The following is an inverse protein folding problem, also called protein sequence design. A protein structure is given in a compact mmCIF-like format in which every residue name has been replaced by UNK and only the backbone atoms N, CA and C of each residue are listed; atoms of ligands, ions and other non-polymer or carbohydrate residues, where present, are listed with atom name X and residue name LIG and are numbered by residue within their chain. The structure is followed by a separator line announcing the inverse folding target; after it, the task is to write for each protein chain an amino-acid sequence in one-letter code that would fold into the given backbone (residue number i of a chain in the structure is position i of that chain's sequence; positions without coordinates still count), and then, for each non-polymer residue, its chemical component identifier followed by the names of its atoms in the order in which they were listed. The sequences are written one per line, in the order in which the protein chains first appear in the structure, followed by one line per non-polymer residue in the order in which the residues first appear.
data_IF_648329512062
#
_entry.id   IF_648329512062
#
_cell.length_a   1.000
_cell.length_b   1.000
_cell.length_c   1.000
_cell.angle_alpha   90.00
_cell.angle_beta   90.00
_cell.angle_gamma   90.00
#
_symmetry.space_group_name_H-M   'P 1'
#
loop_
_entity.id
_entity.type
_entity.pdbx_description
1 polymer ?
#
# COMPACT_ATOMS: atom_id res chain seq x y z
N UNK A 1 10.25 8.88 -17.36
CA UNK A 1 9.12 8.88 -17.19
C UNK A 1 8.75 7.75 -16.65
N UNK A 2 8.04 7.47 -15.66
CA UNK A 2 7.75 5.90 -15.26
C UNK A 2 5.77 6.09 -15.16
N UNK A 3 5.77 4.51 -15.76
CA UNK A 3 4.55 4.31 -15.21
C UNK A 3 4.29 4.19 -14.27
N UNK A 4 2.91 4.21 -13.74
CA UNK A 4 2.75 4.58 -12.03
C UNK A 4 2.02 3.01 -11.47
N UNK A 5 2.55 2.32 -10.38
CA UNK A 5 2.12 1.29 -10.01
C UNK A 5 1.06 1.97 -8.50
N UNK A 6 -0.12 1.23 -8.17
CA UNK A 6 -0.92 1.94 -7.21
C UNK A 6 -0.63 0.52 -6.17
N UNK A 7 -0.18 1.21 -4.89
CA UNK A 7 0.38 0.18 -3.91
C UNK A 7 -0.49 0.77 -2.71
N UNK A 8 -0.86 -0.44 -2.33
CA UNK A 8 -1.64 -0.25 -0.70
C UNK A 8 -0.50 -0.31 0.79
N UNK A 9 -1.35 0.73 1.17
CA UNK A 9 -0.91 0.41 2.75
C UNK A 9 -0.76 -0.80 3.69
N UNK A 10 -1.42 -1.05 4.34
CA UNK A 10 -1.81 -1.80 5.50
C UNK A 10 -2.37 -3.27 4.60
N UNK A 11 -1.35 -4.01 5.33
CA UNK A 11 -0.89 -5.60 5.07
C UNK A 11 -0.18 -5.63 3.89
N UNK A 12 0.34 -4.63 3.02
CA UNK A 12 1.39 -4.57 1.74
C UNK A 12 2.41 -3.94 2.09
N UNK A 13 2.65 -2.53 2.60
CA UNK A 13 3.60 -2.00 3.36
C UNK A 13 3.63 -2.06 4.70
N UNK A 14 2.92 -1.88 5.83
CA UNK A 14 2.61 -1.65 6.85
C UNK A 14 2.02 -3.73 7.04
N UNK A 15 2.36 -4.29 7.83
CA UNK A 15 2.15 -5.95 8.01
C UNK A 15 0.89 -5.52 8.69
N UNK A 16 0.61 -4.89 9.56
CA UNK A 16 -0.68 -4.85 9.66
C UNK A 16 -1.43 -5.71 10.54
N UNK A 17 -0.33 -6.31 11.49
CA UNK A 17 -0.46 -7.60 12.56
C UNK A 17 -1.66 -6.76 13.65
N UNK A 18 -1.36 -6.18 14.19
CA UNK A 18 -1.94 -5.40 15.45
C UNK A 18 -3.77 -4.70 14.56
N UNK A 19 -4.05 -4.61 13.79
CA UNK A 19 -5.00 -4.00 12.63
C UNK A 19 -5.60 -2.72 13.24
N UNK A 20 -6.34 -2.24 13.14
CA UNK A 20 -6.80 -1.19 12.81
C UNK A 20 -7.11 -0.42 14.29
N UNK A 21 -6.28 0.96 14.39
CA UNK A 21 -6.38 1.83 15.64
C UNK A 21 -6.24 3.20 15.18
N UNK A 22 -6.61 3.73 13.79
CA UNK A 22 -6.84 5.51 13.74
C UNK A 22 -5.90 5.53 12.31
N UNK A 23 -6.67 6.21 11.42
CA UNK A 23 -5.74 6.48 9.98
C UNK A 23 -4.39 7.35 10.14
N UNK A 24 -4.06 7.60 11.52
CA UNK A 24 -2.94 8.49 11.92
C UNK A 24 -1.98 7.06 13.19
N UNK A 25 -2.60 6.30 12.97
CA UNK A 25 -1.81 5.84 14.03
C UNK A 25 -1.40 4.21 13.54
N UNK A 26 -0.25 3.78 13.34
CA UNK A 26 0.53 2.82 12.53
C UNK A 26 1.62 2.16 13.56
N UNK A 27 1.43 0.83 13.90
CA UNK A 27 1.84 0.59 15.16
C UNK A 27 2.77 -0.90 14.67
N UNK A 28 2.78 -0.89 13.97
CA UNK A 28 3.41 -2.44 12.99
C UNK A 28 4.75 -2.22 12.29
N UNK A 29 5.77 -2.90 12.27
CA UNK A 29 6.61 -2.58 11.17
C UNK A 29 6.10 -3.04 9.85
N UNK A 30 7.13 -2.66 8.77
CA UNK A 30 6.90 -2.87 7.91
C UNK A 30 6.75 -4.59 7.37
N UNK A 31 6.38 -4.90 6.48
CA UNK A 31 6.42 -6.15 5.84
C UNK A 31 7.48 -6.22 4.98
N UNK A 32 8.53 -7.72 5.09
CA UNK A 32 9.80 -8.17 5.00
C UNK A 32 10.05 -7.58 3.50
N UNK A 33 10.81 -6.64 3.46
CA UNK A 33 11.46 -6.40 1.74
C UNK A 33 10.44 -5.05 1.51
N UNK A 34 9.56 -4.93 1.94
CA UNK A 34 8.56 -3.77 1.63
C UNK A 34 8.88 -2.79 1.09
N UNK A 35 9.99 -1.78 2.14
CA UNK A 35 10.81 -0.89 1.93
C UNK A 35 12.12 -0.63 1.09
N UNK A 36 13.12 -1.66 0.87
CA UNK A 36 13.43 -2.23 -0.13
C UNK A 36 12.88 -2.16 -1.38
N UNK A 37 12.08 -2.89 -1.87
CA UNK A 37 10.91 -2.76 -2.60
C UNK A 37 11.14 -1.53 -3.41
N UNK A 38 10.62 -0.69 -2.83
CA UNK A 38 10.17 0.74 -2.76
C UNK A 38 10.93 1.67 -3.28
N UNK A 39 11.80 1.61 -2.83
CA UNK A 39 13.54 2.11 -3.36
C UNK A 39 13.54 1.67 -4.57
N UNK A 40 13.63 0.70 -4.57
CA UNK A 40 14.26 -0.24 -6.25
C UNK A 40 13.35 0.17 -7.30
N UNK A 41 11.82 0.15 -7.27
CA UNK A 41 10.81 0.26 -8.08
C UNK A 41 10.95 1.96 -8.16
N UNK A 42 10.71 3.30 -7.33
CA UNK A 42 10.73 4.27 -7.61
C UNK A 42 11.61 4.96 -8.24
N UNK A 43 12.86 4.10 -8.73
CA UNK A 43 13.62 4.22 -10.03
C UNK A 43 13.38 4.24 -10.91
N UNK A 44 12.24 3.50 -11.05
CA UNK A 44 11.91 3.15 -12.83
C UNK A 44 10.21 3.42 -13.11
N UNK A 45 9.36 3.54 -11.95
CA UNK A 45 8.08 3.78 -11.91
C UNK A 45 7.88 4.64 -11.03
N UNK A 46 6.25 5.41 -11.18
CA UNK A 46 6.10 6.16 -10.56
C UNK A 46 5.02 5.57 -9.08
N UNK A 47 5.11 5.64 -7.65
CA UNK A 47 4.41 4.86 -7.09
C UNK A 47 3.59 5.67 -6.09
N UNK A 48 2.20 5.32 -6.54
CA UNK A 48 1.22 5.71 -5.85
C UNK A 48 0.44 4.87 -4.41
N UNK A 49 1.12 5.72 -3.14
CA UNK A 49 0.24 4.57 -1.88
C UNK A 49 -0.89 5.37 -2.25
N UNK A 50 -1.55 4.57 -1.77
CA UNK A 50 -3.24 4.59 -1.42
C UNK A 50 -4.01 3.87 -0.74
N UNK A 51 -4.91 4.00 0.19
CA UNK A 51 -5.11 4.00 1.29
C UNK A 51 -6.24 4.29 1.88
N UNK A 52 -7.19 3.40 2.45
CA UNK A 52 -8.71 4.20 3.55
C UNK A 52 -7.97 4.99 4.35
N UNK A 53 -6.66 5.15 4.70
CA UNK A 53 -5.76 6.39 5.76
C UNK A 53 -5.79 7.40 4.33
N UNK A 54 -5.78 7.83 3.66
CA UNK A 54 -5.63 8.59 2.22
C UNK A 54 -6.64 9.80 2.19
N UNK A 55 -7.66 9.31 2.84
CA UNK A 55 -9.06 10.63 2.75
C UNK A 55 -9.42 10.89 4.13
N UNK A 56 -8.63 10.47 5.41
CA UNK A 56 -9.33 10.72 6.81
C UNK A 56 -7.77 11.42 7.08
N UNK A 57 -8.08 12.32 8.10
CA UNK A 57 -7.04 13.25 8.77
C UNK A 57 -6.27 12.79 9.26
N UNK A 58 -4.76 13.38 8.84
CA UNK A 58 -3.32 12.57 9.57
C UNK A 58 -3.14 11.26 9.12
N UNK A 59 -4.07 10.79 7.93
CA UNK A 59 -3.53 9.44 7.10
C UNK A 59 -2.50 9.33 6.76
N UNK A 60 -2.01 10.93 5.48
CA UNK A 60 -1.09 10.62 4.62
C UNK A 60 0.17 10.68 4.91
N UNK A 61 0.11 12.02 6.34
CA UNK A 61 1.08 12.52 6.87
C UNK A 61 1.81 11.04 7.76
N UNK A 62 0.89 10.60 8.44
CA UNK A 62 1.23 8.96 8.66
C UNK A 62 1.96 8.55 8.13
N UNK A 63 1.40 7.37 6.72
CA UNK A 63 2.17 7.48 6.18
C UNK A 63 3.25 7.68 5.55
N UNK A 64 3.51 8.73 5.14
CA UNK A 64 4.63 9.41 4.77
C UNK A 64 5.79 9.27 5.77
N UNK A 65 5.58 9.64 7.29
CA UNK A 65 6.56 9.43 8.06
C UNK A 65 6.89 8.37 8.38
N UNK A 66 6.16 7.41 8.36
CA UNK A 66 6.37 5.75 8.38
C UNK A 66 7.08 5.31 7.51
N UNK A 67 7.00 5.83 6.17
CA UNK A 67 7.58 5.03 5.43
C UNK A 67 9.20 5.91 5.03
N UNK A 68 9.32 6.84 5.45
CA UNK A 68 10.51 7.74 5.70
C UNK A 68 11.54 7.33 7.18
N UNK A 69 10.44 7.18 7.82
CA UNK A 69 11.42 6.64 9.38
C UNK A 69 12.04 5.32 9.05
N UNK A 70 11.02 4.42 8.21
CA UNK A 70 11.74 3.13 7.98
C UNK A 70 12.77 2.72 6.65
N UNK A 71 13.33 3.88 6.52
CA UNK A 71 14.53 3.68 5.00
C UNK A 71 13.40 3.66 3.97
N UNK A 72 12.69 4.57 3.36
CA UNK A 72 12.32 5.10 2.02
C UNK A 72 12.97 6.36 1.81
N UNK A 73 13.97 6.09 0.89
CA UNK A 73 14.58 7.52 0.38
C UNK A 73 14.33 8.74 0.12
N UNK A 74 14.44 9.92 0.84
CA UNK A 74 13.61 11.28 1.09
C UNK A 74 13.40 11.88 -0.54
N UNK A 75 14.49 11.78 -1.09
CA UNK A 75 14.43 12.01 -2.19
C UNK A 75 12.91 11.43 -3.30
N UNK A 76 12.81 10.61 -3.08
CA UNK A 76 11.32 9.78 -3.90
C UNK A 76 10.18 10.46 -3.31
N UNK A 77 10.15 11.09 -2.32
CA UNK A 77 9.01 11.87 -1.97
C UNK A 77 9.12 13.39 -2.08
N UNK A 78 10.48 13.71 -2.06
CA UNK A 78 10.56 14.96 -2.74
C UNK A 78 10.15 15.41 -3.98
N UNK A 79 10.56 14.46 -4.78
CA UNK A 79 10.74 14.44 -6.29
C UNK A 79 9.39 14.10 -6.91
N UNK A 80 8.33 13.49 -5.99
CA UNK A 80 7.05 12.75 -6.19
C UNK A 80 7.09 11.35 -6.75
N UNK A 81 8.01 10.79 -6.99
CA UNK A 81 8.38 9.46 -7.59
C UNK A 81 7.66 8.44 -6.78
N UNK A 82 7.35 8.97 -5.50
CA UNK A 82 6.79 8.19 -4.56
C UNK A 82 5.69 9.38 -3.51
N UNK A 83 4.43 9.64 -4.10
CA UNK A 83 3.46 10.24 -3.74
C UNK A 83 2.12 9.24 -3.36
N UNK A 84 1.36 10.25 -2.28
CA UNK A 84 0.00 9.89 -1.93
C UNK A 84 -1.06 10.33 -2.35
N UNK A 85 -1.62 10.11 -3.02
CA UNK A 85 -2.60 10.54 -3.81
C UNK A 85 -4.12 9.95 -3.06
N UNK A 86 -5.34 11.10 -2.86
CA UNK A 86 -6.23 10.76 -2.40
C UNK A 86 -7.31 10.22 -2.95
N UNK A 87 -7.22 9.54 -4.08
CA UNK A 87 -8.13 9.00 -5.52
C UNK A 87 -7.38 8.19 -6.46
N UNK A 88 -7.56 7.08 -6.97
CA UNK A 88 -7.48 5.86 -7.78
C UNK A 88 -6.98 6.55 -8.75
N UNK A 89 -5.77 6.68 -9.23
CA UNK A 89 -4.79 7.38 -10.32
C UNK A 89 -4.86 6.44 -11.42
N UNK A 90 -4.54 6.85 -13.17
CA UNK A 90 -4.07 5.82 -13.64
C UNK A 90 -2.88 4.86 -13.56
N UNK A 91 -2.91 3.51 -13.52
CA UNK A 91 -1.71 2.80 -13.25
C UNK A 91 -1.57 1.56 -14.63
N UNK A 92 -0.59 0.92 -14.27
CA UNK A 92 -0.59 -0.34 -15.08
C UNK A 92 -0.74 -1.65 -14.16
N UNK A 93 -0.33 -1.39 -12.87
CA UNK A 93 -0.96 -2.39 -11.70
C UNK A 93 -1.50 -1.95 -9.95
N UNK A 94 -2.08 -2.72 -9.84
CA UNK A 94 -2.42 -2.28 -8.48
C UNK A 94 -2.12 -3.65 -7.34
N UNK A 95 -1.38 -3.64 -6.15
CA UNK A 95 -1.07 -3.96 -5.49
C UNK A 95 -1.25 -4.50 -4.14
N UNK A 96 -2.31 -5.37 -3.33
CA UNK A 96 -3.29 -4.38 -2.80
C UNK A 96 -3.31 -6.21 -1.95
N UNK A 97 -3.86 -6.08 -1.04
CA UNK A 97 -4.07 -7.30 0.31
C UNK A 97 -5.14 -7.93 0.04
N UNK A 98 -6.40 -7.56 -0.67
CA UNK A 98 -7.71 -7.45 -0.72
C UNK A 98 -8.33 -7.83 -1.67
N UNK A 99 -7.69 -7.59 -2.96
CA UNK A 99 -7.75 -7.48 -4.82
C UNK A 99 -7.98 -9.15 -4.99
N UNK A 100 -8.84 -9.05 -5.44
CA UNK A 100 -9.35 -9.92 -6.36
C UNK A 100 -9.08 -9.78 -7.89
N UNK A 101 -8.00 -10.75 -8.38
CA UNK A 101 -7.73 -11.15 -9.83
C UNK A 101 -8.84 -11.45 -10.59
N UNK A 102 -9.21 -10.18 -11.73
CA UNK A 102 -9.99 -10.64 -12.42
C UNK A 102 -9.86 -10.74 -13.78
N UNK A 103 -10.10 -12.53 -14.12
CA UNK A 103 -9.69 -12.99 -15.42
C UNK A 103 -10.76 -13.16 -16.52
N UNK A 104 -11.69 -12.48 -16.17
CA UNK A 104 -12.59 -12.48 -17.16
C UNK A 104 -13.94 -13.26 -16.89
N UNK A 105 -13.99 -13.84 -15.21
CA UNK A 105 -15.04 -15.06 -14.43
C UNK A 105 -15.04 -14.21 -12.85
N UNK A 106 -16.55 -13.52 -12.55
CA UNK A 106 -16.88 -13.50 -11.18
C UNK A 106 -16.44 -14.51 -10.18
N UNK A 107 -15.53 -13.90 -9.27
CA UNK A 107 -15.66 -15.07 -8.04
C UNK A 107 -17.41 -15.27 -7.68
N UNK A 108 -17.16 -16.45 -7.14
CA UNK A 108 -19.09 -17.44 -6.67
C UNK A 108 -18.66 -16.48 -5.07
N UNK A 109 -20.28 -16.54 -4.85
CA UNK A 109 -20.61 -16.10 -3.27
C UNK A 109 -19.85 -16.60 -2.28
N UNK A 110 -19.73 -18.01 -2.21
CA UNK A 110 -18.63 -18.45 -1.69
C UNK A 110 -17.54 -18.34 -1.49
N UNK A 111 -16.48 -17.99 -2.72
CA UNK A 111 -15.22 -17.42 -2.96
C UNK A 111 -15.13 -16.37 -1.99
N UNK A 112 -16.22 -15.25 -2.18
CA UNK A 112 -15.78 -14.27 -1.22
C UNK A 112 -16.59 -14.40 -0.14
N UNK A 113 -17.47 -15.55 0.66
CA UNK A 113 -17.43 -15.56 1.98
C UNK A 113 -16.68 -16.11 2.41
N UNK A 114 -15.83 -17.16 1.90
CA UNK A 114 -14.47 -17.28 2.50
C UNK A 114 -13.02 -16.75 2.05
N UNK A 115 -12.98 -15.46 1.67
CA UNK A 115 -11.85 -14.50 1.00
C UNK A 115 -11.31 -14.25 2.12
N UNK A 116 -9.77 -14.21 2.69
CA UNK A 116 -9.24 -13.78 3.91
C UNK A 116 -8.01 -13.16 3.28
N UNK A 117 -7.33 -11.90 3.33
CA UNK A 117 -5.91 -11.59 2.96
C UNK A 117 -4.98 -12.51 3.31
N UNK A 118 -4.01 -12.02 2.69
CA UNK A 118 -2.56 -12.93 3.34
C UNK A 118 -2.27 -13.00 4.68
N UNK A 119 -2.35 -12.05 5.03
CA UNK A 119 -1.43 -11.24 6.33
C UNK A 119 -2.84 -12.33 8.10
N UNK A 120 -4.13 -12.43 7.44
CA UNK A 120 -4.81 -13.37 8.84
C UNK A 120 -4.82 -14.81 8.43
N UNK A 121 -4.23 -15.64 7.42
CA UNK A 121 -4.19 -16.45 7.45
C UNK A 121 -2.83 -17.19 7.86
N UNK A 122 -2.05 -16.38 8.56
CA UNK A 122 -0.51 -16.36 9.56
C UNK A 122 -0.70 -16.03 10.81
N UNK A 123 -1.88 -16.83 11.40
CA UNK A 123 -2.45 -16.32 13.05
C UNK A 123 -1.86 -17.64 13.70
#
# INVERSE_FOLDING_TARGET
MGQTIIVDFDGVINSYKTGWSGADVILDPPVSGAIEWLNDMAIDFKIAILSARSTQEGGIEAMKSYVLDNGVHTNFIENGDIFFPTEKVPSIMSIDDRGFRFNGTFPSKLEIDNFQPWHKDHV
#
